data_IF_387981579626
#
_entry.id   IF_387981579626
#
_cell.length_a   1.000
_cell.length_b   1.000
_cell.length_c   1.000
_cell.angle_alpha   90.00
_cell.angle_beta   90.00
_cell.angle_gamma   90.00
#
_symmetry.space_group_name_H-M   'P 1'
#
loop_
_entity.id
_entity.type
_entity.pdbx_description
1 polymer ?
#
# COMPACT_ATOMS: atom_id res chain seq x y z
N UNK A 1 26.24 9.36 2.36
CA UNK A 1 25.19 9.04 3.07
C UNK A 1 24.01 8.14 2.03
N UNK A 2 23.81 7.44 3.30
CA UNK A 2 23.15 5.81 3.02
C UNK A 2 21.74 6.54 3.51
N UNK A 3 21.01 6.73 2.50
CA UNK A 3 19.31 7.46 2.56
C UNK A 3 18.21 6.07 3.50
N UNK A 4 18.03 5.95 4.67
CA UNK A 4 17.30 5.18 4.68
C UNK A 4 16.06 4.52 4.12
N UNK A 5 16.03 3.68 3.27
CA UNK A 5 14.87 3.35 2.30
C UNK A 5 13.65 3.76 3.44
N UNK A 6 12.40 4.25 2.34
CA UNK A 6 11.44 4.50 2.69
C UNK A 6 10.59 3.38 2.75
N UNK A 7 9.58 3.63 4.18
CA UNK A 7 8.61 2.64 4.36
C UNK A 7 7.54 2.85 3.39
N UNK A 8 6.91 1.61 3.44
CA UNK A 8 5.64 1.78 2.52
C UNK A 8 4.59 2.58 3.18
N UNK A 9 4.28 2.50 4.42
CA UNK A 9 3.61 3.64 5.31
C UNK A 9 4.06 5.16 5.07
N UNK A 10 5.07 5.17 4.87
CA UNK A 10 5.58 6.61 4.49
C UNK A 10 5.59 7.25 2.93
N UNK A 11 5.62 5.72 2.08
CA UNK A 11 5.15 6.54 0.70
C UNK A 11 3.49 6.73 0.48
N UNK A 12 2.85 5.83 1.19
CA UNK A 12 1.58 6.50 1.14
C UNK A 12 1.16 7.86 1.71
N UNK A 13 1.64 8.40 2.52
CA UNK A 13 1.73 9.45 3.45
C UNK A 13 2.07 10.74 2.43
N UNK A 14 3.54 10.14 1.98
CA UNK A 14 4.02 11.39 1.06
C UNK A 14 3.52 11.43 -0.12
N UNK A 15 2.48 10.76 -0.57
CA UNK A 15 2.11 10.94 -1.92
C UNK A 15 0.61 11.37 -1.83
N UNK A 16 -0.14 10.93 -0.57
CA UNK A 16 -1.37 11.83 -0.02
C UNK A 16 -0.82 13.00 0.06
N UNK A 17 0.35 13.33 0.72
CA UNK A 17 0.65 14.87 1.44
C UNK A 17 0.91 16.16 -0.46
N UNK A 18 1.79 15.41 -0.53
CA UNK A 18 1.93 16.02 -2.24
C UNK A 18 0.49 15.82 -3.07
N UNK A 19 -0.56 15.19 -3.28
CA UNK A 19 -1.45 15.41 -3.80
C UNK A 19 -2.14 16.14 -3.62
N UNK A 20 -2.35 16.52 -1.79
CA UNK A 20 -3.12 17.56 -1.39
C UNK A 20 -2.38 18.81 -1.56
N UNK A 21 -1.00 18.97 -1.54
CA UNK A 21 -0.30 20.10 -1.51
C UNK A 21 0.14 20.54 -3.12
N UNK A 22 -0.51 19.69 -4.05
CA UNK A 22 -0.42 20.18 -5.33
C UNK A 22 1.27 19.90 -5.83
N UNK A 23 1.93 18.91 -5.03
CA UNK A 23 3.58 18.84 -5.19
C UNK A 23 3.75 17.68 -6.28
N UNK A 24 4.90 17.94 -6.60
CA UNK A 24 5.43 16.86 -7.50
C UNK A 24 5.41 15.55 -6.58
N UNK A 25 4.96 13.83 -7.10
CA UNK A 25 6.04 13.29 -6.33
C UNK A 25 6.88 12.84 -7.08
N UNK A 26 7.93 11.84 -5.70
CA UNK A 26 9.01 11.44 -7.04
C UNK A 26 9.03 10.50 -6.90
N UNK A 27 10.26 9.67 -8.06
CA UNK A 27 9.81 8.40 -8.65
C UNK A 27 10.38 7.20 -7.51
N UNK A 28 10.96 7.67 -6.32
CA UNK A 28 11.10 6.62 -5.16
C UNK A 28 10.00 6.25 -4.49
N UNK A 29 8.91 7.28 -3.87
CA UNK A 29 7.38 7.08 -3.60
C UNK A 29 6.99 5.84 -4.69
N UNK A 30 7.00 6.24 -5.95
CA UNK A 30 6.44 5.26 -7.08
C UNK A 30 6.76 3.57 -6.82
N UNK A 31 8.44 3.70 -6.60
CA UNK A 31 9.31 2.78 -6.54
C UNK A 31 8.90 1.87 -5.63
N UNK A 32 8.55 2.87 -3.97
CA UNK A 32 8.23 1.63 -2.53
C UNK A 32 6.29 1.48 -3.33
N UNK A 33 5.84 1.93 -3.43
CA UNK A 33 3.86 1.81 -4.29
C UNK A 33 4.10 0.75 -4.67
N UNK A 34 4.66 0.26 -5.87
CA UNK A 34 5.12 -0.56 -6.95
C UNK A 34 5.65 -1.80 -6.09
N UNK A 35 6.04 -1.77 -4.97
CA UNK A 35 6.47 -3.20 -3.93
C UNK A 35 5.68 -3.97 -2.99
N UNK A 36 4.17 -3.19 -3.41
CA UNK A 36 2.88 -3.37 -2.50
C UNK A 36 2.72 -4.95 -2.34
N UNK A 37 3.11 -5.89 -3.41
CA UNK A 37 2.73 -7.55 -3.08
C UNK A 37 3.72 -8.12 -1.84
N UNK A 38 4.45 -7.72 -1.26
CA UNK A 38 5.19 -7.69 -0.28
C UNK A 38 5.09 -7.03 0.97
N UNK A 39 4.01 -6.22 1.05
CA UNK A 39 3.51 -5.60 2.24
C UNK A 39 2.60 -6.23 3.29
N UNK A 40 2.63 -5.59 4.44
CA UNK A 40 1.74 -6.36 5.54
C UNK A 40 0.17 -5.92 5.33
N UNK A 41 -0.39 -6.67 6.20
CA UNK A 41 -1.84 -6.38 6.39
C UNK A 41 -2.05 -4.78 6.53
N UNK A 42 -1.46 -4.42 7.28
CA UNK A 42 -1.88 -3.18 7.88
C UNK A 42 -1.45 -2.36 6.63
N UNK A 43 -0.61 -2.51 6.14
CA UNK A 43 0.44 -1.36 4.89
C UNK A 43 -1.06 -1.39 3.19
N UNK A 44 -1.00 -2.56 3.07
CA UNK A 44 -1.73 -2.86 2.01
C UNK A 44 -3.66 -2.22 3.18
N UNK A 45 -4.08 -2.29 3.53
CA UNK A 45 -5.03 -1.96 4.54
C UNK A 45 -4.52 -0.09 4.20
N UNK A 46 -3.78 0.53 4.55
CA UNK A 46 -3.60 1.75 4.49
C UNK A 46 -3.64 2.39 2.87
N UNK A 47 -2.78 1.56 2.06
CA UNK A 47 -2.56 1.86 0.39
C UNK A 47 -4.28 1.70 0.08
N UNK A 48 -5.00 0.52 0.43
CA UNK A 48 -6.17 0.46 -0.01
C UNK A 48 -7.45 1.59 0.26
N UNK A 49 -7.34 1.80 1.52
CA UNK A 49 -8.01 2.77 2.37
C UNK A 49 -7.60 4.57 1.66
N UNK A 50 -6.29 4.89 1.35
CA UNK A 50 -5.48 5.73 0.14
C UNK A 50 -6.38 6.03 -1.17
N UNK A 51 -6.74 4.69 -1.64
CA UNK A 51 -7.37 4.46 -2.93
C UNK A 51 -8.83 5.07 -3.26
N UNK A 52 -9.33 5.34 -1.89
CA UNK A 52 -10.53 5.53 -2.16
C UNK A 52 -10.99 7.63 -2.27
N UNK A 53 -9.61 7.83 -1.62
CA UNK A 53 -9.78 9.56 -2.11
C UNK A 53 -8.70 9.89 -2.61
N UNK A 54 -7.72 9.11 -3.44
CA UNK A 54 -6.39 9.05 -4.32
C UNK A 54 -6.51 7.97 -5.33
N UNK A 55 -7.69 8.12 -6.18
CA UNK A 55 -7.29 6.99 -7.28
C UNK A 55 -6.59 7.06 -8.31
N UNK A 56 -5.65 7.97 -7.93
CA UNK A 56 -4.38 8.04 -9.40
C UNK A 56 -3.04 7.25 -7.81
N UNK A 57 -3.09 7.09 -6.91
CA UNK A 57 -2.17 6.04 -6.30
C UNK A 57 -2.21 4.26 -6.77
N UNK A 58 -3.59 4.19 -7.77
CA UNK A 58 -3.73 2.87 -8.46
C UNK A 58 -2.99 2.82 -9.79
N UNK A 59 -2.68 2.29 -10.30
CA UNK A 59 -1.94 2.14 -11.58
C UNK A 59 -2.74 0.37 -12.51
N UNK A 60 -1.79 0.48 -13.38
CA UNK A 60 -2.48 -0.89 -14.23
C UNK A 60 -1.95 -2.82 -14.05
N UNK A 61 -1.24 -2.55 -12.24
CA UNK A 61 -0.14 -3.53 -11.81
C UNK A 61 -0.73 -3.56 -10.05
N UNK A 62 -0.92 -1.98 -9.67
CA UNK A 62 -1.39 -2.00 -8.68
C UNK A 62 -2.81 -1.74 -8.35
N UNK A 63 -3.65 -2.64 -9.00
CA UNK A 63 -5.03 -2.62 -8.64
C UNK A 63 -5.80 -2.78 -7.46
N UNK A 64 -6.82 -2.49 -7.18
CA UNK A 64 -7.77 -2.66 -6.51
C UNK A 64 -7.86 -3.89 -5.83
N UNK A 65 -8.37 -4.70 -6.77
CA UNK A 65 -8.61 -6.19 -6.85
C UNK A 65 -7.27 -7.00 -6.54
N UNK A 66 -5.98 -6.45 -7.05
CA UNK A 66 -4.60 -7.09 -6.45
C UNK A 66 -4.07 -6.72 -5.12
N UNK A 67 -5.09 -5.62 -4.44
CA UNK A 67 -4.70 -5.35 -2.78
C UNK A 67 -5.23 -6.30 -2.44
N UNK A 68 -6.84 -6.30 -2.85
CA UNK A 68 -7.58 -7.14 -1.88
C UNK A 68 -7.52 -8.65 -1.85
N UNK A 69 -6.81 -9.33 -3.34
CA UNK A 69 -6.47 -10.72 -2.89
C UNK A 69 -5.39 -10.81 -1.94
N UNK A 70 -4.33 -9.97 -1.61
CA UNK A 70 -3.27 -10.18 -1.24
C UNK A 70 -3.53 -9.83 0.65
N UNK A 71 -5.23 -9.07 0.97
CA UNK A 71 -5.57 -9.27 2.56
C UNK A 71 -6.57 -10.03 2.05
N UNK A 72 -7.10 -10.86 1.46
CA UNK A 72 -7.44 -12.54 1.36
C UNK A 72 -6.75 -13.25 2.14
N UNK A 73 -5.44 -13.63 1.71
CA UNK A 73 -4.43 -14.55 2.41
C UNK A 73 -4.02 -14.30 3.66
N UNK A 74 -4.36 -13.02 4.23
CA UNK A 74 -3.97 -12.93 5.57
C UNK A 74 -5.24 -13.20 6.98
N UNK A 75 -6.70 -12.69 6.03
CA UNK A 75 -7.58 -13.41 6.51
C UNK A 75 -7.89 -15.00 6.67
N UNK A 76 -7.09 -15.67 5.57
CA UNK A 76 -7.27 -17.71 5.69
C UNK A 76 -6.15 -18.02 6.93
N UNK A 77 -5.23 -17.01 7.27
CA UNK A 77 -4.26 -17.75 8.51
C UNK A 77 -4.80 -17.22 9.53
N UNK A 78 -6.22 -16.58 9.91
CA UNK A 78 -6.66 -16.80 11.64
C UNK A 78 -7.42 -17.71 11.57
N UNK A 79 -8.36 -18.21 10.78
CA UNK A 79 -9.14 -19.55 11.23
C UNK A 79 -8.48 -20.64 11.03
N UNK A 80 -8.05 -21.40 11.88
CA UNK A 80 -8.23 -22.89 11.99
C UNK A 80 -7.69 -22.93 13.88
N UNK A 81 -8.61 -22.38 14.69
CA UNK A 81 -8.67 -23.52 16.32
C UNK A 81 -9.45 -25.00 16.04
N UNK A 82 -9.05 -26.15 16.12
CA UNK A 82 -9.69 -26.70 16.32
C UNK A 82 -10.70 -26.93 17.57
N UNK A 83 -11.56 -26.57 17.56
CA UNK A 83 -12.87 -26.77 18.90
C UNK A 83 -12.60 -28.35 18.75
N UNK A 84 -12.31 -29.12 20.36
CA UNK A 84 -11.92 -30.45 20.79
C UNK A 84 -13.20 -30.82 21.36
#
# INVERSE_FOLDING_TARGET
MYKKPMTPTRAVETFIQCRKNQEPISDEVFLVLDSFQTWNEIELTGLLNASFYFPEILNEYRTEAAIRSLLEVFKKRIVEIPIQ
#
